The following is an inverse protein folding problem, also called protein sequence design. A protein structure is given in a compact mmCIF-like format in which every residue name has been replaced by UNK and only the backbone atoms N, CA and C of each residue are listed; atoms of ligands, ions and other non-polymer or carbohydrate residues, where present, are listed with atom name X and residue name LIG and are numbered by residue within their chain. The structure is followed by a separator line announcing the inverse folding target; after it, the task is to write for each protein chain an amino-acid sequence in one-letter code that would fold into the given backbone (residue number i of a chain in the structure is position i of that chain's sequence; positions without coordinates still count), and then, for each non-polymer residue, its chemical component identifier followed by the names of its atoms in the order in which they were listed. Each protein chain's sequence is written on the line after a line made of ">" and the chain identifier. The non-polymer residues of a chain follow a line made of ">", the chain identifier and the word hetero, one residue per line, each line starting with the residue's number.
data_IF_956634608003
#
_entry.id   IF_956634608003
#
_cell.length_a   1.000
_cell.length_b   1.000
_cell.length_c   1.000
_cell.angle_alpha   90.00
_cell.angle_beta   90.00
_cell.angle_gamma   90.00
#
_symmetry.space_group_name_H-M   'P 1'
#
loop_
_entity.id
_entity.type
_entity.pdbx_description
1 polymer ?
#
# COMPACT_ATOMS: atom_id res chain seq x y z
N UNK A 1 -5.19 -18.21 -1.84
CA UNK A 1 -4.74 -18.44 -0.23
C UNK A 1 -2.95 -18.05 -0.16
N UNK A 2 -3.00 -16.58 -0.13
CA UNK A 2 -1.97 -16.63 0.65
C UNK A 2 -2.02 -16.16 1.76
N UNK A 3 -1.27 -17.76 2.09
CA UNK A 3 -1.31 -17.64 3.81
C UNK A 3 -1.40 -16.67 4.95
N UNK A 4 -2.46 -16.62 5.94
CA UNK A 4 -2.29 -15.71 6.63
C UNK A 4 -0.94 -15.38 7.59
N UNK A 5 0.28 -16.58 7.10
CA UNK A 5 1.40 -16.90 7.96
C UNK A 5 2.49 -15.77 7.44
N UNK A 6 2.18 -15.02 6.51
CA UNK A 6 3.34 -14.69 5.46
C UNK A 6 3.17 -13.10 5.62
N UNK A 7 2.61 -11.88 6.24
CA UNK A 7 2.41 -10.52 6.35
C UNK A 7 3.69 -9.67 6.53
N UNK A 8 4.99 -10.33 7.12
CA UNK A 8 6.04 -10.10 6.99
C UNK A 8 7.13 -9.72 6.14
N UNK A 9 7.05 -11.27 5.10
CA UNK A 9 7.69 -11.29 4.07
C UNK A 9 7.05 -10.52 2.59
N UNK A 10 6.09 -10.62 2.50
CA UNK A 10 5.39 -9.59 1.46
C UNK A 10 4.91 -8.55 1.36
N UNK A 11 5.45 -7.83 2.19
CA UNK A 11 5.17 -6.01 2.11
C UNK A 11 5.18 -5.73 0.64
N UNK A 12 5.97 -5.94 -0.65
CA UNK A 12 5.93 -5.84 -1.39
C UNK A 12 5.04 -6.93 -2.71
N UNK A 13 5.44 -8.18 -2.34
CA UNK A 13 4.72 -8.64 -3.29
C UNK A 13 3.15 -9.31 -2.89
N UNK A 14 2.15 -8.48 -2.08
CA UNK A 14 0.78 -8.53 -1.75
C UNK A 14 -0.10 -8.77 -3.11
N UNK A 15 -1.01 -8.97 -2.95
CA UNK A 15 -1.97 -9.24 -4.26
C UNK A 15 -1.50 -9.67 -5.56
N UNK A 16 -2.06 -9.03 -6.52
CA UNK A 16 -1.37 -8.67 -7.55
C UNK A 16 0.35 -8.61 -8.59
N UNK A 17 0.91 -7.87 -7.02
CA UNK A 17 2.36 -7.86 -7.69
C UNK A 17 3.59 -8.83 -7.05
N UNK A 18 2.48 -9.87 -6.45
CA UNK A 18 3.24 -10.95 -6.80
C UNK A 18 3.13 -11.45 -8.07
N UNK A 19 1.94 -11.70 -8.10
CA UNK A 19 1.84 -13.09 -9.27
C UNK A 19 2.36 -12.33 -10.97
N UNK A 20 1.83 -10.89 -11.18
CA UNK A 20 2.92 -10.17 -12.24
C UNK A 20 4.29 -10.22 -11.90
N UNK A 21 4.86 -9.95 -11.21
CA UNK A 21 6.01 -10.44 -11.20
C UNK A 21 6.69 -10.77 -11.14
N UNK A 22 6.36 -12.30 -10.62
CA UNK A 22 6.87 -13.46 -10.22
C UNK A 22 6.51 -14.20 -11.88
N UNK A 23 5.35 -13.86 -12.77
CA UNK A 23 5.07 -13.97 -14.36
C UNK A 23 6.34 -13.53 -15.09
N UNK A 24 6.56 -12.33 -14.78
CA UNK A 24 7.73 -11.50 -15.53
C UNK A 24 8.85 -11.97 -14.95
N UNK A 25 9.38 -12.19 -13.79
CA UNK A 25 10.58 -12.87 -13.85
C UNK A 25 10.58 -14.36 -14.83
N UNK A 26 9.30 -14.69 -14.89
CA UNK A 26 9.20 -16.31 -15.73
C UNK A 26 9.43 -15.90 -17.27
N UNK A 27 8.86 -15.29 -17.65
CA UNK A 27 9.31 -14.68 -19.28
C UNK A 27 10.44 -14.26 -19.26
N UNK A 28 11.40 -13.01 -18.01
CA UNK A 28 12.67 -13.08 -18.36
C UNK A 28 13.96 -13.87 -18.25
N UNK A 29 13.45 -14.96 -17.75
CA UNK A 29 14.12 -16.54 -17.04
C UNK A 29 15.11 -15.70 -15.79
N UNK A 30 14.47 -15.09 -15.02
CA UNK A 30 15.04 -14.14 -13.92
C UNK A 30 14.94 -15.37 -12.54
N UNK A 31 15.89 -15.24 -11.73
CA UNK A 31 15.96 -16.18 -10.44
C UNK A 31 15.47 -18.01 -10.81
N UNK A 32 14.79 -17.97 -9.80
CA UNK A 32 14.05 -19.28 -10.38
C UNK A 32 12.64 -19.25 -10.28
N UNK A 33 11.86 -18.06 -10.92
CA UNK A 33 10.44 -17.68 -11.22
C UNK A 33 9.70 -18.78 -11.14
N UNK A 34 9.76 -20.30 -11.79
CA UNK A 34 9.30 -21.17 -12.23
C UNK A 34 9.32 -22.15 -11.61
N UNK A 35 10.42 -22.15 -10.41
CA UNK A 35 10.26 -22.86 -9.80
C UNK A 35 9.02 -23.74 -8.73
N UNK A 36 9.34 -25.04 -8.36
CA UNK A 36 7.62 -25.25 -7.80
C UNK A 36 7.50 -25.06 -6.36
N UNK A 37 8.40 -23.95 -5.81
CA UNK A 37 7.91 -23.35 -4.36
C UNK A 37 7.10 -22.15 -4.73
N UNK A 38 6.10 -22.43 -3.26
CA UNK A 38 4.97 -21.64 -3.64
C UNK A 38 4.01 -21.39 -4.77
N UNK A 39 4.10 -22.64 -5.82
CA UNK A 39 3.40 -23.23 -7.10
C UNK A 39 1.93 -24.05 -5.88
N UNK A 40 0.57 -23.54 -6.38
CA UNK A 40 -0.61 -24.14 -5.84
C UNK A 40 -0.47 -25.68 -6.03
N UNK A 41 -0.32 -25.64 -7.20
CA UNK A 41 -0.10 -27.11 -7.82
C UNK A 41 0.97 -28.70 -7.44
N UNK A 42 1.66 -27.47 -6.95
CA UNK A 42 3.04 -28.60 -6.56
C UNK A 42 3.74 -29.20 -8.06
N UNK A 43 3.56 -28.51 -9.25
CA UNK A 43 4.62 -28.47 -10.56
C UNK A 43 4.93 -27.49 -10.45
N UNK A 44 5.95 -26.75 -11.47
CA UNK A 44 6.86 -25.51 -11.75
C UNK A 44 5.61 -24.51 -12.05
N UNK A 45 6.24 -23.59 -11.17
CA UNK A 45 4.64 -22.34 -11.30
C UNK A 45 4.60 -21.71 -12.65
N UNK A 46 3.28 -21.56 -12.98
CA UNK A 46 3.08 -20.86 -13.82
C UNK A 46 1.49 -19.89 -13.71
N UNK A 47 1.93 -19.25 -14.17
CA UNK A 47 0.92 -18.11 -14.17
C UNK A 47 -0.64 -18.20 -14.75
N UNK A 48 -1.48 -19.36 -15.46
CA UNK A 48 -2.29 -19.55 -15.68
C UNK A 48 -3.08 -20.44 -14.87
N UNK A 49 -1.91 -21.76 -14.32
CA UNK A 49 -2.53 -22.16 -12.90
C UNK A 49 -2.70 -21.58 -12.07
N UNK A 50 -2.14 -20.02 -11.18
CA UNK A 50 -2.09 -19.83 -9.92
C UNK A 50 -3.42 -18.63 -10.01
N UNK A 51 -3.45 -17.79 -11.20
CA UNK A 51 -4.60 -16.68 -11.18
C UNK A 51 -5.32 -16.68 -12.32
N UNK A 52 -6.45 -16.73 -11.71
CA UNK A 52 -8.34 -17.25 -12.44
C UNK A 52 -8.57 -15.53 -12.94
N UNK A 53 -8.66 -14.57 -12.46
CA UNK A 53 -8.47 -13.01 -12.97
C UNK A 53 -7.76 -12.72 -11.91
N UNK A 54 -7.07 -11.56 -13.39
CA UNK A 54 -5.78 -10.55 -12.91
C UNK A 54 -6.21 -9.93 -12.26
N UNK A 55 -5.82 -8.78 -11.21
CA UNK A 55 -6.21 -7.48 -11.23
C UNK A 55 -6.77 -6.35 -12.31
N UNK A 56 -8.04 -5.68 -11.98
CA UNK A 56 -8.93 -5.27 -13.17
C UNK A 56 -9.59 -5.81 -13.99
N UNK A 57 -9.54 -6.75 -13.51
CA UNK A 57 -10.64 -7.86 -14.41
C UNK A 57 -12.13 -7.53 -13.99
N UNK A 58 -12.95 -7.23 -15.09
CA UNK A 58 -14.13 -6.88 -15.40
C UNK A 58 -14.94 -7.21 -16.61
N UNK A 59 -16.20 -7.29 -16.63
CA UNK A 59 -16.85 -7.24 -17.52
C UNK A 59 -17.72 -6.25 -18.05
N UNK A 60 -17.76 -5.22 -19.46
CA UNK A 60 -18.46 -4.36 -19.70
C UNK A 60 -19.41 -4.78 -20.76
N UNK A 61 -20.53 -3.99 -21.17
CA UNK A 61 -21.39 -4.00 -21.89
C UNK A 61 -21.13 -3.67 -23.58
N UNK A 62 -19.77 -2.78 -23.36
CA UNK A 62 -18.99 -2.15 -24.65
C UNK A 62 -17.64 -2.90 -24.29
N UNK A 63 -16.88 -2.15 -25.67
CA UNK A 63 -15.45 -2.42 -25.84
C UNK A 63 -15.07 -1.02 -26.03
N UNK A 64 -13.64 -0.82 -25.24
CA UNK A 64 -12.69 0.20 -25.28
C UNK A 64 -11.26 -0.11 -25.64
N UNK A 65 -10.61 1.28 -26.00
CA UNK A 65 -9.39 1.07 -26.50
C UNK A 65 -8.52 2.06 -25.76
N UNK A 66 -7.76 1.84 -25.39
CA UNK A 66 -7.18 3.16 -24.65
C UNK A 66 -5.73 3.24 -25.44
N UNK A 67 -5.44 4.46 -25.59
CA UNK A 67 -3.76 5.04 -26.34
C UNK A 67 -3.39 5.90 -25.03
N UNK A 68 -2.24 5.57 -24.73
CA UNK A 68 -1.31 6.23 -23.53
C UNK A 68 -0.54 7.35 -25.20
N UNK A 69 -0.84 8.71 -24.63
CA UNK A 69 -0.51 9.65 -25.62
C UNK A 69 0.37 10.42 -24.99
N UNK A 70 1.00 10.71 -23.71
CA UNK A 70 2.07 11.07 -23.27
C UNK A 70 2.35 11.10 -21.90
N UNK A 71 3.29 10.68 -20.85
CA UNK A 71 3.66 11.03 -19.94
C UNK A 71 4.71 11.97 -19.50
N UNK A 72 4.65 12.47 -18.15
CA UNK A 72 5.52 13.76 -17.64
C UNK A 72 5.61 13.78 -16.29
N UNK A 73 7.10 13.34 -16.05
CA UNK A 73 7.20 12.77 -14.70
C UNK A 73 8.06 14.15 -14.18
N UNK A 74 7.80 14.64 -13.21
CA UNK A 74 8.02 16.18 -12.72
C UNK A 74 8.83 15.79 -11.02
N UNK A 75 9.80 15.92 -10.63
CA UNK A 75 10.39 15.12 -9.25
C UNK A 75 10.17 16.39 -8.83
N UNK A 76 10.07 17.42 -8.86
CA UNK A 76 10.07 18.76 -8.38
C UNK A 76 8.77 19.26 -7.58
N UNK A 77 7.88 18.95 -8.35
CA UNK A 77 6.51 19.00 -8.02
C UNK A 77 5.88 17.42 -7.58
N UNK A 78 6.88 16.70 -7.31
CA UNK A 78 6.33 15.06 -6.78
C UNK A 78 5.04 14.98 -7.53
N UNK A 79 4.98 14.99 -8.97
CA UNK A 79 3.85 14.43 -10.10
C UNK A 79 4.34 13.42 -11.34
N UNK A 80 3.74 12.68 -11.43
CA UNK A 80 3.47 12.15 -12.65
C UNK A 80 1.87 12.19 -13.47
N UNK A 81 2.11 12.83 -14.57
CA UNK A 81 0.86 12.99 -15.54
C UNK A 81 1.07 12.19 -16.88
N UNK A 82 -0.41 11.65 -16.72
CA UNK A 82 -0.17 11.30 -17.94
C UNK A 82 -1.72 11.40 -18.82
N UNK A 83 -1.06 11.38 -20.30
CA UNK A 83 -2.62 11.84 -20.95
C UNK A 83 -2.88 10.43 -21.76
N UNK A 84 -4.44 9.86 -21.61
CA UNK A 84 -4.91 8.73 -22.48
C UNK A 84 -6.22 9.24 -22.90
N UNK A 85 -6.34 8.66 -24.48
CA UNK A 85 -7.35 8.58 -24.97
C UNK A 85 -7.89 7.58 -25.06
N UNK A 86 -9.20 7.89 -24.97
CA UNK A 86 -9.79 6.56 -24.50
C UNK A 86 -11.18 6.44 -25.84
N UNK A 87 -10.93 5.20 -26.68
CA UNK A 87 -12.24 5.45 -27.32
C UNK A 87 -13.28 4.26 -27.17
N UNK A 88 -14.77 4.57 -27.91
CA UNK A 88 -15.30 3.20 -27.48
C UNK A 88 -15.48 2.68 -28.63
N UNK A 89 -14.97 1.19 -28.51
CA UNK A 89 -15.22 0.51 -29.95
C UNK A 89 -16.29 -0.60 -30.26
N UNK A 90 -16.84 -0.35 -29.38
CA UNK A 90 -18.25 -1.60 -29.33
C UNK A 90 -19.58 -0.68 -29.77
N UNK A 91 -21.11 -1.03 -29.25
CA UNK A 91 -21.83 -0.58 -29.94
C UNK A 91 -22.92 -0.21 -29.24
N UNK A 92 -22.88 0.06 -27.49
CA UNK A 92 -23.44 0.88 -26.61
C UNK A 92 -22.36 1.82 -25.98
N UNK A 93 -22.98 2.89 -25.91
CA UNK A 93 -22.81 3.66 -24.80
C UNK A 93 -22.12 2.99 -23.40
N UNK A 94 -20.91 3.52 -22.95
CA UNK A 94 -20.31 3.32 -21.65
C UNK A 94 -19.23 3.89 -21.15
N UNK A 95 -19.02 3.48 -20.22
CA UNK A 95 -17.73 3.96 -19.13
C UNK A 95 -16.71 3.29 -19.24
N UNK A 96 -15.27 3.88 -19.03
CA UNK A 96 -14.07 2.83 -19.19
C UNK A 96 -13.16 3.34 -17.90
N UNK A 97 -12.82 2.45 -17.33
CA UNK A 97 -11.63 2.91 -16.17
C UNK A 97 -9.83 2.82 -16.71
N UNK A 98 -9.46 3.72 -16.23
CA UNK A 98 -8.40 3.93 -17.21
C UNK A 98 -7.17 3.67 -16.05
N UNK A 99 -6.58 2.83 -15.92
CA UNK A 99 -5.50 2.37 -15.00
C UNK A 99 -4.14 2.76 -15.40
N UNK A 100 -3.46 3.54 -14.58
CA UNK A 100 -2.15 3.77 -14.72
C UNK A 100 -1.09 2.99 -14.24
N UNK A 101 0.17 2.58 -14.80
CA UNK A 101 0.88 1.13 -14.25
C UNK A 101 2.45 2.14 -14.58
N UNK A 102 3.32 1.53 -13.61
CA UNK A 102 4.59 1.55 -13.79
C UNK A 102 5.44 0.43 -13.80
N UNK A 103 6.37 0.25 -14.14
CA UNK A 103 7.56 -0.40 -13.96
C UNK A 103 9.09 0.26 -13.75
N UNK A 104 9.67 -0.01 -12.34
CA UNK A 104 11.20 0.52 -12.41
C UNK A 104 12.02 -0.38 -12.46
N UNK A 105 13.18 0.22 -12.29
CA UNK A 105 14.70 -0.31 -12.92
C UNK A 105 14.75 -1.97 -11.38
N UNK A 106 15.40 -2.69 -11.85
CA UNK A 106 15.33 -3.49 -10.81
C UNK A 106 17.07 -3.99 -11.11
N UNK A 107 17.68 -3.68 -10.30
CA UNK A 107 19.24 -3.33 -10.77
C UNK A 107 20.47 -4.40 -9.71
N UNK A 108 21.58 -3.92 -9.95
CA UNK A 108 22.13 -5.02 -8.96
C UNK A 108 22.14 -4.11 -7.82
N UNK A 109 22.20 -2.61 -7.47
CA UNK A 109 22.02 -2.52 -6.05
C UNK A 109 20.90 -3.08 -5.31
N UNK A 110 19.60 -3.34 -6.12
CA UNK A 110 18.53 -3.37 -5.26
C UNK A 110 18.65 -5.41 -4.68
N UNK A 111 19.53 -5.89 -5.36
CA UNK A 111 20.48 -7.10 -5.10
C UNK A 111 20.91 -7.28 -3.97
N UNK A 112 21.89 -6.56 -4.31
CA UNK A 112 23.22 -6.14 -3.53
C UNK A 112 22.17 -5.38 -1.76
N UNK A 113 21.31 -4.73 -1.62
CA UNK A 113 20.61 -3.95 -0.37
C UNK A 113 19.24 -4.50 -0.37
N UNK A 114 18.90 -5.70 -1.31
CA UNK A 114 17.65 -6.71 -0.50
C UNK A 114 16.39 -5.35 -0.78
N UNK A 115 16.51 -4.28 -1.73
CA UNK A 115 15.41 -3.92 -2.19
C UNK A 115 14.40 -4.41 -3.15
N UNK A 116 13.11 -4.46 -2.71
CA UNK A 116 12.14 -5.45 -3.58
C UNK A 116 11.63 -4.33 -3.85
N UNK A 117 11.00 -4.48 -5.14
CA UNK A 117 10.20 -3.95 -5.96
C UNK A 117 9.34 -5.33 -7.15
N UNK A 118 8.02 -4.42 -7.31
CA UNK A 118 7.22 -4.94 -7.99
C UNK A 118 7.57 -4.69 -9.35
N UNK A 119 6.92 -6.10 -10.50
CA UNK A 119 7.05 -5.44 -12.24
C UNK A 119 6.12 -4.12 -12.87
N UNK A 120 4.98 -4.67 -12.11
CA UNK A 120 4.30 -3.72 -12.42
C UNK A 120 3.12 -2.87 -11.11
N UNK A 121 3.42 -2.10 -10.67
CA UNK A 121 2.89 -0.82 -9.95
C UNK A 121 1.66 0.02 -10.64
N UNK A 122 0.87 -0.05 -9.64
CA UNK A 122 -0.91 0.99 -10.09
C UNK A 122 0.04 2.20 -9.71
N UNK A 123 0.18 3.11 -10.43
CA UNK A 123 -0.07 4.33 -9.33
C UNK A 123 -1.36 5.24 -9.49
N UNK A 124 -2.00 5.08 -9.89
CA UNK A 124 -3.38 5.81 -9.88
C UNK A 124 -4.62 5.62 -11.45
N UNK A 125 -5.59 5.63 -11.09
CA UNK A 125 -6.39 5.95 -12.42
C UNK A 125 -7.63 6.45 -12.43
N UNK A 126 -8.07 6.47 -13.70
CA UNK A 126 -9.35 7.70 -13.52
C UNK A 126 -10.58 6.94 -14.52
N UNK A 127 -11.57 7.29 -14.42
CA UNK A 127 -12.75 6.75 -15.28
C UNK A 127 -13.24 8.02 -16.08
N UNK A 128 -13.97 7.52 -17.50
CA UNK A 128 -14.12 8.57 -18.15
C UNK A 128 -15.57 8.67 -18.25
N UNK A 129 -16.10 9.84 -18.26
CA UNK A 129 -17.58 9.96 -18.55
C UNK A 129 -18.30 9.07 -19.94
N UNK A 130 -19.58 9.14 -19.85
CA UNK A 130 -20.60 8.29 -20.72
C UNK A 130 -19.50 8.22 -22.43
N UNK A 131 -19.28 7.60 -23.05
CA UNK A 131 -18.28 7.72 -24.51
C UNK A 131 -19.50 6.93 -25.54
N UNK A 132 -20.21 7.42 -26.43
CA UNK A 132 -20.90 7.29 -27.25
C UNK A 132 -20.30 6.33 -28.42
N UNK A 133 -20.57 5.25 -29.00
CA UNK A 133 -19.97 4.55 -29.78
C UNK A 133 -19.31 4.83 -30.88
N UNK A 134 -18.12 4.51 -30.76
CA UNK A 134 -17.17 5.26 -32.23
C UNK A 134 -16.54 6.76 -31.40
N UNK A 135 -17.29 7.81 -30.66
CA UNK A 135 -16.82 8.38 -30.19
C UNK A 135 -15.05 8.25 -28.78
N UNK A 136 -14.43 9.51 -28.53
CA UNK A 136 -13.47 9.34 -27.89
C UNK A 136 -13.57 10.60 -26.65
N UNK A 137 -12.48 9.89 -25.44
CA UNK A 137 -12.21 11.21 -24.74
C UNK A 137 -11.15 10.92 -24.34
N UNK A 138 -10.63 12.11 -24.16
CA UNK A 138 -9.11 12.05 -23.53
C UNK A 138 -9.19 12.30 -21.38
N UNK A 139 -8.43 11.63 -20.87
CA UNK A 139 -8.43 11.60 -19.77
C UNK A 139 -7.18 11.92 -18.55
N UNK A 140 -7.25 12.71 -18.26
CA UNK A 140 -5.71 13.11 -17.85
C UNK A 140 -5.51 12.48 -16.35
N UNK A 141 -4.70 11.62 -15.75
CA UNK A 141 -3.94 11.11 -14.83
C UNK A 141 -3.41 11.59 -13.88
N UNK A 142 -2.89 12.07 -12.76
CA UNK A 142 -1.67 12.57 -11.79
C UNK A 142 -1.75 12.12 -10.70
N UNK A 143 -0.76 11.13 -10.73
CA UNK A 143 -0.27 10.24 -9.72
C UNK A 143 1.07 11.44 -8.84
N UNK A 144 1.27 10.70 -7.51
CA UNK A 144 2.77 11.19 -7.00
C UNK A 144 3.27 10.78 -7.19
N UNK A 145 4.47 10.97 -7.79
CA UNK A 145 6.33 10.18 -8.23
C UNK A 145 6.70 9.47 -7.26
N UNK A 146 6.12 9.40 -5.58
CA UNK A 146 6.42 8.41 -4.60
C UNK A 146 6.07 7.17 -4.39
N UNK A 147 4.94 7.39 -5.75
CA UNK A 147 4.49 6.05 -5.96
C UNK A 147 5.44 4.90 -6.58
N UNK A 148 6.27 5.64 -7.77
CA UNK A 148 7.46 4.88 -8.31
C UNK A 148 8.54 4.66 -7.44
N UNK A 149 8.57 5.22 -6.54
CA UNK A 149 9.66 5.09 -5.38
C UNK A 149 9.92 3.62 -4.76
N UNK A 150 11.34 3.28 -4.59
CA UNK A 150 11.44 1.63 -3.87
C UNK A 150 11.85 2.15 -2.37
N UNK A 151 11.40 1.58 -1.53
CA UNK A 151 11.91 1.44 -0.18
C UNK A 151 13.29 0.63 0.27
N UNK A 152 13.79 1.66 0.19
CA UNK A 152 15.49 1.07 1.01
C UNK A 152 15.74 1.45 2.86
N UNK A 153 15.46 -0.24 3.06
CA UNK A 153 15.36 0.12 4.47
C UNK A 153 17.09 0.38 4.98
N UNK A 154 17.72 -0.04 4.27
CA UNK A 154 19.05 0.42 5.23
C UNK A 154 20.15 1.96 4.48
N UNK A 155 19.50 2.24 3.38
CA UNK A 155 19.65 3.48 2.54
C UNK A 155 20.14 4.69 3.58
N UNK A 156 21.40 5.24 4.14
CA UNK A 156 21.66 6.64 4.61
C UNK A 156 20.54 7.48 4.22
N UNK A 157 20.46 8.48 4.96
CA UNK A 157 19.57 9.52 4.32
C UNK A 157 20.26 11.20 5.28
N UNK A 158 20.19 11.99 3.97
CA UNK A 158 20.87 13.18 3.79
C UNK A 158 20.99 13.51 5.51
N UNK A 159 19.29 13.75 6.22
CA UNK A 159 19.00 14.27 7.32
C UNK A 159 19.44 13.81 8.15
N UNK A 160 20.08 12.41 8.15
CA UNK A 160 21.15 11.39 9.11
C UNK A 160 20.73 10.47 10.03
N UNK A 161 18.91 10.29 9.20
CA UNK A 161 18.18 9.02 9.31
C UNK A 161 18.82 7.63 8.40
N UNK A 162 18.43 6.11 9.09
CA UNK A 162 18.80 5.01 8.14
C UNK A 162 17.09 4.76 7.52
N UNK A 163 17.40 3.98 6.39
CA UNK A 163 15.60 3.79 5.73
C UNK A 163 15.02 5.11 4.71
N UNK A 164 15.36 4.56 3.36
CA UNK A 164 14.72 6.05 2.46
C UNK A 164 13.74 5.81 1.08
N UNK A 165 13.39 6.54 0.50
CA UNK A 165 12.89 6.52 -0.50
C UNK A 165 13.74 6.54 -1.42
N UNK A 166 13.99 5.92 -2.83
CA UNK A 166 15.29 5.56 -3.35
C UNK A 166 14.44 5.41 -4.84
N UNK A 167 14.96 5.99 -6.48
CA UNK A 167 14.92 6.00 -7.25
C UNK A 167 16.51 5.37 -7.98
N UNK A 168 16.18 4.46 -9.22
CA UNK A 168 17.48 3.36 -9.10
C UNK A 168 17.79 4.66 -10.61
N UNK A 169 18.91 4.40 -10.90
CA UNK A 169 19.23 5.17 -12.42
C UNK A 169 18.91 3.49 -13.63
N UNK A 170 18.41 4.23 -14.63
CA UNK A 170 17.52 3.54 -15.87
C UNK A 170 15.95 3.66 -16.19
N UNK A 171 15.79 2.80 -16.99
CA UNK A 171 14.37 3.31 -17.63
C UNK A 171 13.45 3.06 -17.12
N UNK A 172 12.53 3.69 -16.43
CA UNK A 172 11.16 3.20 -15.82
C UNK A 172 10.07 3.45 -17.60
N UNK A 173 8.70 2.33 -16.97
CA UNK A 173 8.20 2.26 -18.35
C UNK A 173 6.94 2.51 -18.02
N UNK A 174 6.15 3.57 -18.39
CA UNK A 174 4.69 3.72 -18.18
C UNK A 174 3.74 3.20 -19.06
N UNK A 175 2.89 2.52 -18.49
CA UNK A 175 1.70 1.98 -19.59
C UNK A 175 0.27 2.08 -18.85
N UNK A 176 -1.04 1.86 -19.69
CA UNK A 176 -2.55 1.59 -19.29
C UNK A 176 -2.81 0.49 -20.16
N UNK A 177 -3.90 -0.07 -19.32
CA UNK A 177 -4.75 -1.30 -19.40
C UNK A 177 -5.68 -1.12 -18.62
N UNK A 178 -6.20 -2.12 -18.76
CA UNK A 178 -7.62 -2.78 -18.08
C UNK A 178 -7.32 -3.18 -16.98
N UNK A 179 -5.96 -3.87 -16.30
CA UNK A 179 -5.59 -4.35 -15.74
C UNK A 179 -4.10 -4.74 -15.12
N UNK A 180 -3.22 -5.37 -14.13
CA UNK A 180 -1.86 -5.17 -14.04
C UNK A 180 -1.06 -6.39 -15.20
N UNK A 181 -2.02 -7.52 -15.38
CA UNK A 181 -1.64 -8.55 -16.14
C UNK A 181 -1.33 -7.86 -17.87
N UNK A 182 -2.16 -7.12 -18.46
CA UNK A 182 -2.30 -6.40 -19.88
C UNK A 182 -1.01 -5.27 -19.57
N UNK A 183 -0.78 -4.46 -18.33
CA UNK A 183 0.16 -3.77 -17.98
C UNK A 183 1.58 -4.56 -18.22
N UNK A 184 1.69 -5.61 -17.00
CA UNK A 184 2.93 -6.16 -17.41
C UNK A 184 3.62 -6.84 -18.66
N UNK A 185 2.33 -7.54 -19.66
CA UNK A 185 2.37 -7.64 -20.97
C UNK A 185 3.15 -6.91 -21.65
N UNK A 186 2.41 -5.59 -22.24
CA UNK A 186 2.91 -4.50 -22.69
C UNK A 186 4.36 -4.14 -22.29
N UNK A 187 4.70 -3.71 -20.93
CA UNK A 187 6.15 -3.36 -20.56
C UNK A 187 6.88 -4.70 -21.23
N UNK A 188 6.63 -6.06 -21.02
CA UNK A 188 7.47 -6.93 -21.42
C UNK A 188 7.21 -6.86 -22.99
N UNK A 189 6.68 -6.17 -23.66
CA UNK A 189 6.79 -6.66 -25.02
C UNK A 189 7.21 -5.41 -25.59
N UNK A 190 7.54 -4.26 -24.77
CA UNK A 190 7.94 -3.00 -24.84
C UNK A 190 9.72 -3.00 -24.97
N UNK A 191 10.11 -4.08 -23.84
CA UNK A 191 11.55 -4.67 -24.13
C UNK A 191 11.68 -6.13 -24.67
N UNK A 192 11.22 -5.96 -26.01
CA UNK A 192 11.18 -7.09 -27.01
C UNK A 192 10.94 -8.84 -26.15
N UNK A 193 9.64 -8.93 -25.36
CA UNK A 193 9.76 -10.22 -24.70
C UNK A 193 8.49 -10.59 -26.05
N UNK A 194 8.34 -12.09 -26.30
CA UNK A 194 7.64 -12.54 -27.29
C UNK A 194 6.55 -12.98 -26.29
N UNK A 195 5.60 -11.81 -25.80
CA UNK A 195 4.40 -12.14 -25.09
C UNK A 195 3.04 -11.37 -25.78
N UNK A 196 1.91 -11.63 -25.68
CA UNK A 196 0.67 -10.72 -25.91
C UNK A 196 0.40 -9.26 -25.30
N UNK A 197 1.08 -8.45 -25.87
CA UNK A 197 1.13 -7.05 -24.84
C UNK A 197 1.24 -6.11 -26.35
N UNK A 198 0.96 -5.05 -25.86
CA UNK A 198 0.95 -3.81 -26.64
C UNK A 198 2.21 -2.78 -26.04
N UNK A 199 2.87 -3.14 -27.28
CA UNK A 199 4.38 -2.14 -26.97
C UNK A 199 4.34 -0.45 -27.34
N UNK A 200 3.35 0.14 -28.20
CA UNK A 200 3.07 0.71 -28.45
C UNK A 200 2.04 1.81 -27.37
N UNK A 201 1.50 1.34 -26.67
CA UNK A 201 0.93 1.57 -25.36
C UNK A 201 2.15 2.00 -24.30
N UNK A 202 3.24 1.99 -24.38
CA UNK A 202 4.28 2.43 -23.56
C UNK A 202 4.86 3.48 -23.69
N UNK A 203 5.03 4.14 -22.66
CA UNK A 203 6.47 5.54 -22.47
C UNK A 203 7.75 5.22 -21.39
N UNK A 204 8.30 5.81 -22.06
CA UNK A 204 9.80 5.71 -20.98
C UNK A 204 9.93 6.79 -20.63
N UNK A 205 10.50 7.00 -19.53
CA UNK A 205 11.34 8.15 -18.49
C UNK A 205 12.60 7.73 -18.38
N UNK A 206 13.80 8.46 -18.52
CA UNK A 206 15.16 7.54 -17.96
C UNK A 206 15.44 8.54 -16.88
N UNK A 207 15.85 8.08 -15.73
CA UNK A 207 17.05 8.41 -14.83
C UNK A 207 18.37 8.22 -14.39
N UNK A 208 19.06 9.69 -14.90
CA UNK A 208 20.45 8.85 -15.16
C UNK A 208 21.43 8.68 -14.25
N UNK A 209 21.08 9.22 -12.88
CA UNK A 209 21.76 8.80 -11.87
C UNK A 209 20.89 8.68 -10.78
N UNK A 210 21.23 7.51 -9.73
CA UNK A 210 20.87 6.72 -8.56
C UNK A 210 20.06 8.58 -7.90
N UNK A 211 18.97 8.42 -7.55
CA UNK A 211 18.42 9.66 -6.48
C UNK A 211 17.77 9.25 -5.50
N UNK A 212 18.88 9.54 -3.56
CA UNK A 212 17.92 9.20 -2.90
C UNK A 212 17.66 10.53 -1.79
N UNK A 213 18.06 11.23 -2.99
CA UNK A 213 17.16 12.89 -2.22
C UNK A 213 15.73 13.44 -2.69
N UNK A 214 15.01 13.13 -3.69
CA UNK A 214 13.93 13.55 -3.75
C UNK A 214 12.67 12.93 -3.23
N UNK A 215 12.84 12.09 -1.97
CA UNK A 215 12.15 11.98 -1.15
C UNK A 215 12.05 11.15 0.34
N UNK A 216 13.17 12.02 0.60
CA UNK A 216 13.91 12.03 1.81
C UNK A 216 13.42 12.74 3.39
N UNK A 217 12.65 13.35 2.71
CA UNK A 217 11.67 13.82 3.55
C UNK A 217 10.14 13.92 3.03
N UNK A 218 9.20 13.87 4.00
CA UNK A 218 7.61 13.56 3.60
C UNK A 218 7.28 15.24 2.95
N UNK A 219 5.77 14.97 3.10
CA UNK A 219 5.37 16.24 2.48
C UNK A 219 5.41 18.00 3.52
N UNK A 220 5.63 17.04 4.73
CA UNK A 220 5.76 18.29 5.81
C UNK A 220 7.03 18.50 6.46
N UNK A 221 7.82 18.04 5.72
CA UNK A 221 9.83 18.30 6.34
C UNK A 221 9.63 17.30 6.68
N UNK A 222 9.68 16.58 7.26
CA UNK A 222 10.00 15.77 8.55
C UNK A 222 10.74 14.61 7.17
N UNK A 223 12.30 14.17 8.19
CA UNK A 223 12.92 13.25 7.64
C UNK A 223 12.06 11.72 7.31
N UNK A 224 12.15 11.04 6.32
CA UNK A 224 12.29 9.59 6.32
C UNK A 224 12.91 8.84 6.82
N UNK A 225 12.37 7.77 7.74
CA UNK A 225 12.98 7.20 9.06
C UNK A 225 12.42 5.66 8.25
N UNK A 226 13.66 4.68 8.65
CA UNK A 226 12.99 3.13 8.99
C UNK A 226 12.56 3.15 10.13
N UNK A 227 11.52 3.16 10.79
CA UNK A 227 10.28 3.23 11.64
C UNK A 227 9.81 1.77 12.17
N UNK A 228 10.67 0.60 11.68
CA UNK A 228 10.14 -0.39 11.68
C UNK A 228 11.31 -1.13 11.82
N UNK A 229 12.21 -0.67 12.18
CA UNK A 229 13.62 -1.63 12.52
C UNK A 229 13.46 -2.84 13.65
N UNK A 230 12.91 -2.23 14.24
CA UNK A 230 12.91 -2.69 15.77
C UNK A 230 12.04 -3.93 15.49
N UNK A 231 11.02 -4.04 14.96
CA UNK A 231 10.04 -4.81 14.37
C UNK A 231 10.59 -6.06 13.43
N UNK A 232 12.11 -6.00 13.07
CA UNK A 232 12.20 -6.91 12.23
C UNK A 232 13.26 -8.09 13.37
N UNK A 233 12.36 -9.46 13.30
CA UNK A 233 13.49 -10.53 13.82
C UNK A 233 14.53 -10.91 13.92
N UNK A 234 15.38 -10.24 12.48
CA UNK A 234 16.53 -10.55 11.87
C UNK A 234 17.33 -9.89 13.22
N UNK A 235 16.96 -8.88 13.59
CA UNK A 235 17.71 -7.50 14.20
C UNK A 235 18.03 -8.52 15.75
N UNK A 236 17.27 -9.36 16.45
CA UNK A 236 17.16 -10.40 17.86
C UNK A 236 17.74 -11.26 17.36
N UNK A 237 17.79 -11.85 16.57
CA UNK A 237 17.70 -13.21 15.77
C UNK A 237 18.23 -13.73 15.01
N UNK A 238 19.23 -13.73 14.32
CA UNK A 238 19.90 -13.66 13.06
C UNK A 238 19.42 -14.43 11.91
N UNK A 239 19.14 -14.74 11.33
CA UNK A 239 19.02 -15.72 10.18
C UNK A 239 17.19 -16.41 10.17
N UNK A 240 16.52 -16.16 11.27
CA UNK A 240 14.86 -16.35 11.72
C UNK A 240 14.08 -16.41 10.60
N UNK A 241 14.10 -14.79 9.90
CA UNK A 241 13.16 -14.92 8.48
C UNK A 241 14.21 -15.08 7.27
N UNK A 242 13.65 -15.29 6.47
CA UNK A 242 14.12 -14.79 5.16
C UNK A 242 12.96 -14.48 4.61
N UNK A 243 13.42 -13.17 3.61
CA UNK A 243 12.01 -12.76 2.91
C UNK A 243 12.13 -13.05 1.75
N UNK A 244 10.86 -13.21 0.88
CA UNK A 244 10.48 -13.04 -0.32
C UNK A 244 11.33 -11.89 -1.17
N UNK A 245 11.95 -12.34 -2.19
CA UNK A 245 12.97 -11.75 -2.98
C UNK A 245 12.51 -12.94 -4.40
N UNK A 246 12.22 -11.36 -5.42
CA UNK A 246 12.44 -11.96 -6.70
C UNK A 246 14.06 -12.55 -7.35
N UNK A 247 14.89 -11.76 -6.75
CA UNK A 247 16.27 -12.33 -7.13
C UNK A 247 16.93 -14.11 -7.25
N UNK A 248 15.92 -14.95 -6.12
CA UNK A 248 15.86 -16.31 -6.17
C UNK A 248 14.19 -16.97 -6.29
N UNK A 249 13.42 -16.58 -5.72
CA UNK A 249 11.91 -16.58 -5.60
C UNK A 249 12.08 -18.32 -4.87
N UNK A 250 12.87 -18.19 -4.02
CA UNK A 250 13.36 -19.19 -2.93
C UNK A 250 12.86 -18.51 -1.92
N UNK A 251 13.06 -19.11 -0.41
CA UNK A 251 13.16 -18.71 0.83
C UNK A 251 12.04 -18.39 1.53
N UNK A 252 11.08 -17.91 1.04
CA UNK A 252 9.85 -17.84 2.27
C UNK A 252 8.18 -18.72 2.68
N UNK A 253 8.53 -19.49 1.70
CA UNK A 253 8.04 -20.59 1.91
C UNK A 253 7.64 -21.85 2.85
N UNK A 254 7.57 -21.31 4.14
CA UNK A 254 8.26 -22.53 5.07
C UNK A 254 7.72 -23.61 5.06
N UNK A 255 8.10 -24.51 4.83
CA UNK A 255 7.76 -26.03 4.76
C UNK A 255 7.57 -26.37 6.26
N UNK A 256 7.87 -25.96 6.94
CA UNK A 256 7.55 -26.38 8.38
C UNK A 256 7.89 -25.23 9.45
N UNK A 257 7.18 -25.01 10.63
CA UNK A 257 7.31 -24.05 11.64
C UNK A 257 8.58 -24.01 12.05
N UNK A 258 9.66 -23.28 12.38
CA UNK A 258 10.33 -23.29 13.25
C UNK A 258 10.23 -23.02 14.77
N UNK A 259 10.41 -23.69 15.93
CA UNK A 259 10.69 -23.33 17.09
C UNK A 259 11.35 -22.28 17.30
N UNK A 260 10.89 -21.45 17.91
CA UNK A 260 12.19 -20.12 18.17
C UNK A 260 11.69 -19.93 19.64
N UNK A 261 13.42 -20.04 20.65
CA UNK A 261 13.22 -19.37 21.70
C UNK A 261 13.91 -18.04 21.99
N UNK A 262 13.04 -17.78 22.89
CA UNK A 262 13.54 -16.22 22.97
C UNK A 262 14.91 -16.13 23.49
N UNK A 263 15.56 -15.22 23.30
CA UNK A 263 16.77 -14.76 23.68
C UNK A 263 16.91 -13.85 25.03
N UNK A 264 17.90 -14.06 25.70
CA UNK A 264 17.82 -13.51 27.21
C UNK A 264 17.71 -11.95 27.26
N UNK A 265 17.88 -11.19 26.22
CA UNK A 265 17.78 -9.74 25.77
C UNK A 265 16.31 -9.74 25.46
N UNK A 266 15.96 -10.58 24.83
CA UNK A 266 13.87 -10.76 24.44
C UNK A 266 13.50 -10.57 25.68
N UNK A 267 13.73 -12.11 26.43
CA UNK A 267 13.30 -11.50 27.40
C UNK A 267 13.42 -10.59 28.55
N UNK A 268 14.34 -9.71 28.68
CA UNK A 268 14.89 -9.06 29.45
C UNK A 268 13.98 -7.61 28.84
N UNK A 269 13.43 -7.67 27.73
CA UNK A 269 12.64 -6.45 26.97
C UNK A 269 11.67 -6.89 27.49
N UNK A 270 11.02 -7.97 27.02
CA UNK A 270 9.81 -8.54 27.74
C UNK A 270 9.33 -8.44 28.71
N UNK A 271 10.36 -8.42 29.76
CA UNK A 271 10.33 -8.40 31.72
C UNK A 271 10.37 -7.10 31.91
N UNK A 272 10.82 -6.39 30.98
CA UNK A 272 10.84 -4.44 31.49
C UNK A 272 9.79 -4.63 32.21
N UNK A 273 9.37 -3.23 33.06
CA UNK A 273 7.93 -3.23 33.88
C UNK A 273 8.29 -1.84 33.42
N UNK A 274 6.83 -1.53 32.77
CA UNK A 274 6.65 -0.22 31.71
C UNK A 274 5.91 0.74 32.71
N UNK A 275 6.26 0.06 34.09
CA UNK A 275 5.87 0.90 35.42
C UNK A 275 6.71 2.85 35.65
N UNK A 276 8.06 2.40 34.94
CA UNK A 276 9.16 3.47 34.92
C UNK A 276 8.75 4.55 33.68
N UNK A 277 7.57 4.10 33.13
CA UNK A 277 7.18 5.14 31.92
C UNK A 277 6.95 6.70 32.24
N UNK A 278 8.03 7.34 32.44
CA UNK A 278 7.48 8.80 33.00
C UNK A 278 6.59 9.43 32.11
N UNK A 279 5.55 9.98 32.61
CA UNK A 279 4.24 10.46 32.24
C UNK A 279 4.73 11.31 31.19
N UNK A 280 4.66 11.35 29.72
CA UNK A 280 5.16 13.02 29.19
C UNK A 280 4.14 14.18 29.67
N UNK A 281 4.16 14.72 30.30
CA UNK A 281 3.27 16.40 30.41
C UNK A 281 3.33 16.18 32.27
N UNK A 282 2.73 17.73 32.13
CA UNK A 282 2.19 17.82 33.44
C UNK A 282 0.85 17.47 33.97
N UNK A 283 0.30 16.40 34.56
CA UNK A 283 -0.93 16.27 35.10
C UNK A 283 -2.18 17.27 35.47
N UNK A 284 -0.97 18.01 35.93
CA UNK A 284 -1.70 19.58 36.34
C UNK A 284 -2.28 20.43 35.49
N UNK A 285 -2.12 19.47 34.15
CA UNK A 285 -2.05 21.20 32.98
C UNK A 285 -3.63 20.55 32.22
N UNK A 286 -4.02 19.56 32.73
CA UNK A 286 -5.35 18.72 32.36
C UNK A 286 -6.31 18.94 33.26
N UNK A 287 -7.68 19.52 32.74
CA UNK A 287 -8.91 19.53 33.53
C UNK A 287 -9.91 18.40 33.07
N UNK A 288 -10.50 17.86 34.52
CA UNK A 288 -11.30 17.17 34.37
C UNK A 288 -12.29 17.58 35.04
N UNK A 289 -14.07 16.84 34.76
CA UNK A 289 -15.31 17.26 35.43
C UNK A 289 -15.33 18.57 35.54
N UNK A 290 -15.25 19.75 34.71
CA UNK A 290 -15.70 21.07 34.95
C UNK A 290 -16.88 20.99 34.60
N UNK A 291 -18.06 22.16 34.99
CA UNK A 291 -19.37 22.25 34.84
C UNK A 291 -19.57 23.38 33.72
N UNK A 292 -19.15 23.30 32.57
CA UNK A 292 -19.41 23.97 31.13
C UNK A 292 -20.81 24.03 30.53
N UNK A 293 -21.72 23.36 30.73
CA UNK A 293 -22.92 22.85 30.00
C UNK A 293 -23.06 22.66 28.66
N UNK A 294 -21.26 22.57 28.42
CA UNK A 294 -21.86 21.85 26.78
C UNK A 294 -22.29 20.44 26.76
N UNK A 295 -22.75 20.16 25.30
CA UNK A 295 -22.96 19.02 24.40
C UNK A 295 -22.26 18.78 23.08
N UNK A 296 -21.73 17.55 22.85
CA UNK A 296 -20.97 17.14 21.82
C UNK A 296 -22.07 18.03 21.02
N UNK A 297 -23.52 17.51 20.94
CA UNK A 297 -23.89 18.45 19.74
C UNK A 297 -23.78 20.25 19.59
N UNK A 298 -23.46 20.65 20.54
CA UNK A 298 -22.50 22.21 20.43
C UNK A 298 -21.95 22.45 19.11
N UNK A 299 -20.37 21.67 19.33
CA UNK A 299 -19.59 21.30 18.24
C UNK A 299 -19.97 21.02 16.85
N UNK A 300 -21.55 20.79 16.44
CA UNK A 300 -21.86 20.21 15.02
C UNK A 300 -21.64 21.63 13.95
N UNK A 301 -20.56 21.26 12.88
CA UNK A 301 -20.19 22.59 12.19
C UNK A 301 -18.87 23.03 12.84
N UNK A 302 -18.10 22.59 13.91
CA UNK A 302 -17.32 23.34 14.28
C UNK A 302 -15.98 22.13 13.48
N UNK A 303 -15.12 22.49 12.32
CA UNK A 303 -14.21 21.76 11.85
C UNK A 303 -12.82 22.09 12.08
N UNK A 304 -12.38 23.16 13.03
CA UNK A 304 -11.62 23.48 13.31
C UNK A 304 -11.36 22.99 14.45
N UNK A 305 -10.11 21.96 14.91
CA UNK A 305 -9.88 21.44 15.63
C UNK A 305 -9.45 21.84 16.94
N UNK A 306 -8.51 22.95 16.63
CA UNK A 306 -7.96 24.56 17.60
C UNK A 306 -9.24 25.33 18.12
N UNK A 307 -10.39 25.50 17.45
CA UNK A 307 -11.95 26.06 18.15
C UNK A 307 -11.44 26.20 19.87
N UNK A 308 -11.68 26.80 20.79
CA UNK A 308 -11.99 26.88 22.11
C UNK A 308 -12.92 26.20 22.95
N UNK A 309 -14.06 25.84 21.87
CA UNK A 309 -15.00 24.73 22.47
C UNK A 309 -14.77 23.55 22.71
N UNK A 310 -13.56 23.10 21.97
CA UNK A 310 -13.44 21.41 21.55
C UNK A 310 -12.52 21.18 23.20
N UNK A 311 -11.49 22.97 23.61
CA UNK A 311 -10.76 22.43 24.93
C UNK A 311 -12.31 22.56 26.09
N UNK A 312 -13.05 23.47 25.95
CA UNK A 312 -13.95 23.51 27.33
C UNK A 312 -15.33 22.69 26.52
N UNK A 313 -15.81 21.95 25.82
CA UNK A 313 -16.37 20.82 25.86
C UNK A 313 -15.38 19.22 26.27
N UNK A 314 -13.92 19.51 26.27
CA UNK A 314 -12.91 17.98 26.52
C UNK A 314 -12.76 18.42 28.24
N UNK A 315 -12.65 19.53 28.75
CA UNK A 315 -12.42 20.09 30.23
C UNK A 315 -13.75 19.25 31.11
N UNK A 316 -14.83 18.98 30.53
CA UNK A 316 -15.81 17.99 31.08
C UNK A 316 -15.70 16.92 31.30
N UNK A 317 -15.03 16.14 30.44
CA UNK A 317 -14.83 15.00 30.85
C UNK A 317 -13.93 14.89 32.15
N UNK A 318 -14.92 13.27 32.53
CA UNK A 318 -14.48 13.23 34.16
C UNK A 318 -13.06 12.31 33.47
N UNK A 319 -12.30 11.93 34.70
CA UNK A 319 -11.41 10.90 34.65
C UNK A 319 -11.45 9.31 34.43
N UNK A 320 -13.17 9.04 35.15
CA UNK A 320 -13.43 7.89 35.20
C UNK A 320 -13.97 6.94 33.65
N UNK A 321 -14.63 8.61 32.98
CA UNK A 321 -15.03 8.46 31.73
C UNK A 321 -13.93 8.36 30.91
N UNK A 322 -12.44 8.82 30.90
CA UNK A 322 -11.80 8.59 30.47
C UNK A 322 -10.57 7.45 30.44
N UNK A 323 -10.73 6.67 31.71
CA UNK A 323 -10.47 5.32 31.72
C UNK A 323 -11.67 4.37 31.27
N UNK A 324 -12.74 4.36 31.28
CA UNK A 324 -13.75 3.32 30.79
C UNK A 324 -13.55 3.46 29.43
N UNK A 325 -13.49 4.40 28.74
CA UNK A 325 -13.28 4.63 26.87
C UNK A 325 -12.20 3.76 27.11
N UNK A 326 -11.05 4.30 27.26
CA UNK A 326 -9.52 3.65 27.07
C UNK A 326 -9.66 2.07 27.40
N UNK A 327 -9.73 1.77 28.42
CA UNK A 327 -10.06 0.21 28.72
C UNK A 327 -11.06 -1.04 28.45
N UNK A 328 -12.02 0.10 28.43
CA UNK A 328 -13.43 -1.13 28.04
C UNK A 328 -14.07 -0.80 26.64
N UNK A 329 -13.45 0.03 25.78
CA UNK A 329 -13.87 0.62 24.64
C UNK A 329 -14.23 -0.54 23.50
N UNK A 330 -13.22 -1.35 23.61
CA UNK A 330 -12.87 -2.55 22.14
C UNK A 330 -13.45 -1.72 20.87
N UNK A 331 -15.15 -3.11 20.63
CA UNK A 331 -15.46 -2.19 19.63
C UNK A 331 -16.44 -1.55 19.46
N UNK A 332 -16.43 -0.95 20.61
CA UNK A 332 -17.76 0.13 20.62
C UNK A 332 -16.95 1.77 21.52
N UNK A 333 -17.37 2.44 21.42
CA UNK A 333 -17.33 3.94 22.03
C UNK A 333 -18.27 4.07 23.18
N UNK A 334 -18.03 3.72 24.29
CA UNK A 334 -19.02 4.01 25.55
C UNK A 334 -19.41 5.22 25.32
N UNK A 335 -20.53 5.23 26.19
CA UNK A 335 -21.20 6.50 26.46
C UNK A 335 -20.12 7.59 27.47
N UNK A 336 -20.33 8.66 26.99
CA UNK A 336 -19.42 10.20 27.70
C UNK A 336 -20.58 10.74 28.06
N UNK A 337 -21.29 10.49 29.65
CA UNK A 337 -22.43 11.35 29.94
C UNK A 337 -22.31 12.53 30.10
N UNK A 338 -20.40 13.06 30.80
CA UNK A 338 -20.72 14.51 30.98
C UNK A 338 -20.42 15.82 29.41
N UNK A 339 -20.39 14.91 28.46
CA UNK A 339 -20.53 15.52 27.03
C UNK A 339 -21.68 15.56 26.63
N UNK A 340 -22.85 14.39 26.95
CA UNK A 340 -24.09 13.70 26.30
C UNK A 340 -23.07 12.88 24.70
N UNK A 341 -21.93 12.27 24.77
CA UNK A 341 -21.37 11.63 23.51
C UNK A 341 -21.97 10.31 23.68
N UNK A 342 -23.01 9.38 22.71
CA UNK A 342 -23.63 8.09 22.74
C UNK A 342 -22.79 7.31 22.71
N UNK A 343 -23.24 5.94 23.21
CA UNK A 343 -22.06 4.71 22.29
C UNK A 343 -22.35 4.27 20.98
N UNK A 344 -21.47 4.43 20.67
CA UNK A 344 -21.25 3.56 19.26
C UNK A 344 -20.68 1.88 18.95
N UNK A 345 -21.13 1.53 18.10
CA UNK A 345 -20.77 0.04 17.84
C UNK A 345 -20.05 0.33 16.31
N UNK A 346 -18.62 -0.01 16.38
CA UNK A 346 -18.12 -0.40 15.53
C UNK A 346 -18.51 -1.83 15.06
N UNK A 347 -18.57 -2.00 13.97
CA UNK A 347 -18.82 -3.21 13.00
C UNK A 347 -18.12 -3.31 12.22
N UNK A 348 -17.00 -4.62 11.64
CA UNK A 348 -16.04 -4.72 10.56
C UNK A 348 -16.88 -4.82 9.05
N UNK A 349 -16.31 -4.93 8.48
CA UNK A 349 -16.89 -5.27 7.01
C UNK A 349 -17.20 -3.99 5.85
N UNK A 350 -15.76 -3.50 4.91
CA UNK A 350 -16.06 -2.81 3.52
C UNK A 350 -17.15 -3.39 2.72
N UNK A 351 -17.30 -4.66 3.14
CA UNK A 351 -18.40 -5.73 2.39
C UNK A 351 -19.90 -6.04 2.97
N UNK A 352 -20.12 -5.07 4.08
CA UNK A 352 -21.52 -5.30 4.78
C UNK A 352 -21.66 -4.91 6.34
N UNK A 353 -22.27 -4.78 6.95
CA UNK A 353 -22.66 -4.89 7.96
C UNK A 353 -21.89 -6.21 8.71
N UNK A 354 -20.90 -6.36 9.32
CA UNK A 354 -20.39 -7.43 10.52
C UNK A 354 -20.83 -7.47 12.01
N UNK A 355 -21.62 -7.85 12.01
CA UNK A 355 -22.03 -7.69 14.04
C UNK A 355 -21.32 -9.07 14.33
N UNK A 356 -20.41 -9.04 15.18
CA UNK A 356 -20.58 -10.67 15.57
C UNK A 356 -22.10 -10.94 16.56
N UNK A 357 -22.30 -10.18 17.43
CA UNK A 357 -23.51 -11.09 18.51
C UNK A 357 -24.68 -11.09 17.60
N UNK A 358 -25.15 -10.60 16.43
CA UNK A 358 -25.91 -10.42 15.38
C UNK A 358 -26.02 -11.46 14.17
N UNK A 359 -24.77 -11.72 13.82
CA UNK A 359 -24.38 -12.84 12.73
C UNK A 359 -23.68 -11.78 11.87
N UNK A 360 -23.08 -12.51 10.77
CA UNK A 360 -22.81 -12.29 9.91
C UNK A 360 -23.60 -11.44 8.48
N UNK A 361 -24.11 -10.44 8.17
CA UNK A 361 -24.80 -9.87 7.08
C UNK A 361 -23.47 -9.10 6.27
N UNK A 362 -23.79 -10.32 5.23
CA UNK A 362 -22.70 -9.79 3.93
C UNK A 362 -23.64 -9.38 3.05
N UNK A 363 -23.38 -7.74 2.86
CA UNK A 363 -23.59 -7.52 1.74
C UNK A 363 -23.28 -6.17 0.98
N UNK A 364 -22.84 -7.00 -0.38
CA UNK A 364 -22.07 -7.00 -1.50
C UNK A 364 -23.40 -6.09 -2.52
N UNK A 365 -23.17 -5.10 -2.24
CA UNK A 365 -24.21 -4.03 -2.87
C UNK A 365 -23.81 -2.51 -2.79
#
# INVERSE_FOLDING_TARGET
>A
NINAEQPQASGRYAGYKYYETRYADTVLGQGNADATVGSSTGKAWDYDNEVSYPFGYGLSYTTFEQTLKSVDVDLENRTVTAEVEVKNTGDVAGKDVVQLYTSVPYTDYDVENKVEKSAVQLLDYEKTDMIEPGESQTVTITADAQDMASWDSTCDNEAGTTGNWILDNGTYYFTVGNGAHEAVNNVLAAQNQDVDGNKDNVQTWELGDFDSSSFAVTLNGTPVENQLQDADLNNWMEDTVTYLSRNDWEGTWPETYKDLTATDEMISTMADDYSDIEANGDPSSVTFGADNGMTLANLKGVDDITDERWSTLMDQITLEECLIRTGLGGTSTKVIESITSPEAIQNDGPNGFNSYPLGQYANSD
#
